data_IF_728859766001
#
_entry.id   IF_728859766001
#
_cell.length_a   1.000
_cell.length_b   1.000
_cell.length_c   1.000
_cell.angle_alpha   90.00
_cell.angle_beta   90.00
_cell.angle_gamma   90.00
#
_symmetry.space_group_name_H-M   'P 1'
#
loop_
_entity.id
_entity.type
_entity.pdbx_description
1 polymer ?
#
# COMPACT_ATOMS: atom_id res chain seq x y z
N UNK A 1 5.38 -19.42 -18.05
CA UNK A 1 3.90 -19.27 -18.13
C UNK A 1 3.06 -19.30 -16.72
N UNK A 2 3.39 -19.87 -16.16
CA UNK A 2 2.96 -19.94 -14.47
C UNK A 2 2.93 -19.23 -14.14
N UNK A 3 4.05 -18.63 -13.85
CA UNK A 3 4.69 -17.01 -12.89
C UNK A 3 3.62 -16.08 -13.33
N UNK A 4 3.41 -15.90 -14.90
CA UNK A 4 2.37 -14.72 -15.07
C UNK A 4 1.26 -15.14 -14.73
N UNK A 5 0.41 -15.90 -14.40
CA UNK A 5 -0.67 -16.59 -14.11
C UNK A 5 -1.12 -16.01 -12.80
N UNK A 6 -0.07 -16.85 -12.32
CA UNK A 6 -0.26 -16.19 -10.28
C UNK A 6 0.13 -14.73 -10.33
N UNK A 7 1.16 -14.07 -10.45
CA UNK A 7 1.26 -12.89 -10.47
C UNK A 7 0.66 -12.01 -10.94
N UNK A 8 -0.25 -11.96 -12.13
CA UNK A 8 -1.01 -10.84 -13.05
C UNK A 8 -2.51 -11.45 -13.37
N UNK A 9 -2.52 -12.63 -13.57
CA UNK A 9 -4.21 -12.54 -13.90
C UNK A 9 -4.87 -12.97 -12.67
N UNK A 10 -4.13 -13.73 -11.90
CA UNK A 10 -5.12 -13.93 -10.47
C UNK A 10 -5.42 -12.69 -9.96
N UNK A 11 -4.56 -12.18 -9.49
CA UNK A 11 -4.67 -10.89 -8.93
C UNK A 11 -5.92 -9.35 -9.50
N UNK A 12 -5.81 -9.89 -10.97
CA UNK A 12 -6.70 -8.67 -11.86
C UNK A 12 -7.96 -9.91 -11.23
N UNK A 13 -8.05 -10.56 -11.68
CA UNK A 13 -9.56 -11.94 -11.52
C UNK A 13 -10.15 -11.53 -10.02
N UNK A 14 -9.03 -11.40 -8.94
CA UNK A 14 -10.13 -11.16 -7.36
C UNK A 14 -10.20 -9.68 -7.49
N UNK A 15 -9.50 -8.67 -8.45
CA UNK A 15 -10.21 -7.63 -8.17
C UNK A 15 -11.25 -7.55 -8.80
N UNK A 16 -11.79 -8.01 -10.27
CA UNK A 16 -12.74 -8.01 -10.80
C UNK A 16 -14.29 -8.99 -9.63
N UNK A 17 -13.63 -10.25 -9.32
CA UNK A 17 -14.37 -10.95 -8.46
C UNK A 17 -14.54 -9.92 -7.09
N UNK A 18 -13.40 -8.89 -6.32
CA UNK A 18 -14.27 -8.42 -5.39
C UNK A 18 -15.14 -7.16 -6.11
N UNK A 19 -15.21 -6.76 -7.17
CA UNK A 19 -16.05 -5.67 -7.52
C UNK A 19 -17.43 -6.45 -7.39
N UNK A 20 -17.49 -7.75 -8.20
CA UNK A 20 -18.81 -8.21 -7.85
C UNK A 20 -19.80 -8.81 -6.73
N UNK A 21 -18.71 -9.00 -5.73
CA UNK A 21 -19.22 -9.46 -4.82
C UNK A 21 -19.81 -8.25 -4.07
N UNK A 22 -19.04 -6.86 -4.00
CA UNK A 22 -19.63 -5.77 -3.27
C UNK A 22 -20.75 -5.16 -4.38
N UNK A 23 -20.66 -4.91 -5.76
CA UNK A 23 -21.74 -5.12 -6.16
C UNK A 23 -23.14 -5.50 -5.63
N UNK A 24 -23.09 -6.80 -5.34
CA UNK A 24 -24.09 -7.39 -4.94
C UNK A 24 -24.32 -7.51 -3.74
N UNK A 25 -23.63 -7.01 -2.54
CA UNK A 25 -24.01 -6.29 -1.55
C UNK A 25 -24.74 -4.96 -1.51
N UNK A 26 -24.71 -4.37 -2.39
CA UNK A 26 -25.77 -2.95 -2.40
C UNK A 26 -27.06 -3.58 -1.86
N UNK A 27 -28.11 -2.32 -1.57
CA UNK A 27 -29.29 -2.81 -1.00
C UNK A 27 -30.19 -2.68 -2.78
N UNK A 28 -30.16 -1.91 -3.49
CA UNK A 28 -29.86 -1.92 -5.30
C UNK A 28 -29.17 -2.66 -6.26
N UNK A 29 -29.90 -2.90 -6.99
CA UNK A 29 -29.15 -3.70 -8.10
C UNK A 29 -28.11 -2.62 -8.95
N UNK A 30 -26.99 -2.94 -8.91
CA UNK A 30 -25.90 -1.96 -9.13
C UNK A 30 -25.73 -1.46 -10.86
N UNK A 31 -25.95 -0.65 -11.09
CA UNK A 31 -25.74 0.41 -12.15
C UNK A 31 -24.27 1.27 -11.96
N UNK A 32 -23.53 1.16 -12.32
CA UNK A 32 -22.46 2.36 -12.69
C UNK A 32 -22.91 3.16 -13.31
N UNK A 33 -22.28 4.65 -12.29
CA UNK A 33 -22.41 5.80 -12.76
C UNK A 33 -21.66 5.90 -14.34
N UNK A 34 -22.11 7.38 -15.00
CA UNK A 34 -21.11 7.35 -16.35
C UNK A 34 -20.03 8.15 -16.01
N UNK A 35 -18.81 7.87 -16.57
CA UNK A 35 -17.71 8.12 -16.36
C UNK A 35 -17.30 10.31 -15.83
N UNK A 36 -18.44 10.87 -16.55
CA UNK A 36 -18.23 11.71 -16.01
C UNK A 36 -19.02 12.34 -14.51
N UNK A 37 -19.90 11.30 -13.86
CA UNK A 37 -20.08 11.68 -12.90
C UNK A 37 -18.73 10.69 -11.25
N UNK A 38 -18.59 9.91 -12.28
CA UNK A 38 -17.23 9.46 -11.29
C UNK A 38 -15.79 10.19 -11.56
N UNK A 39 -15.46 10.96 -12.56
CA UNK A 39 -14.48 12.10 -12.50
C UNK A 39 -14.73 12.90 -11.37
N UNK A 40 -15.86 13.39 -11.19
CA UNK A 40 -15.89 14.39 -9.85
C UNK A 40 -15.44 13.62 -8.43
N UNK A 41 -15.08 12.66 -8.07
CA UNK A 41 -14.77 11.80 -7.03
C UNK A 41 -13.38 12.90 -6.27
N UNK A 42 -14.07 13.24 -5.00
CA UNK A 42 -13.22 13.77 -4.71
C UNK A 42 -11.84 12.85 -3.43
N UNK A 43 -11.51 12.08 -4.11
CA UNK A 43 -10.97 11.00 -3.31
C UNK A 43 -9.73 10.89 -4.51
N UNK A 44 -8.43 11.21 -3.96
CA UNK A 44 -7.08 11.10 -4.56
C UNK A 44 -6.90 9.90 -5.42
N UNK A 45 -6.86 8.85 -4.66
CA UNK A 45 -6.76 7.54 -4.97
C UNK A 45 -7.78 7.45 -6.58
N UNK A 46 -9.17 7.69 -5.90
CA UNK A 46 -9.98 7.11 -7.14
C UNK A 46 -9.20 8.35 -8.47
N UNK A 47 -9.00 9.33 -7.75
CA UNK A 47 -8.91 10.80 -9.22
C UNK A 47 -6.88 10.22 -10.28
N UNK A 48 -6.44 9.86 -8.67
CA UNK A 48 -5.25 8.97 -9.76
C UNK A 48 -5.53 8.07 -10.37
N UNK A 49 -6.10 6.55 -10.30
CA UNK A 49 -6.80 5.72 -10.97
C UNK A 49 -6.88 5.95 -12.13
N UNK A 50 -7.90 6.99 -12.36
CA UNK A 50 -8.56 7.98 -13.73
C UNK A 50 -7.36 7.92 -14.47
N UNK A 51 -6.27 9.13 -13.92
CA UNK A 51 -5.38 9.33 -14.90
C UNK A 51 -4.29 8.56 -15.11
N UNK A 52 -3.99 7.46 -13.81
CA UNK A 52 -3.07 6.24 -14.22
C UNK A 52 -3.72 5.47 -15.56
N UNK A 53 -5.04 5.31 -15.54
CA UNK A 53 -6.05 5.10 -16.96
C UNK A 53 -5.71 5.75 -18.14
N UNK A 54 -5.78 6.68 -18.01
CA UNK A 54 -5.47 7.71 -19.22
C UNK A 54 -4.09 7.88 -19.47
N UNK A 55 -3.59 7.42 -18.84
CA UNK A 55 -1.89 7.68 -19.01
C UNK A 55 -1.94 6.14 -20.05
N UNK A 56 -2.16 5.16 -19.86
CA UNK A 56 -2.41 3.59 -19.92
C UNK A 56 -2.41 3.62 -21.19
N UNK A 57 -3.75 4.20 -21.54
CA UNK A 57 -4.29 4.60 -22.59
C UNK A 57 -3.77 4.84 -24.11
N UNK A 58 -3.11 6.10 -23.60
CA UNK A 58 -2.27 6.97 -24.01
C UNK A 58 -0.95 6.41 -24.85
N UNK A 59 -0.24 6.09 -23.55
CA UNK A 59 1.08 4.95 -23.74
C UNK A 59 0.91 3.60 -24.64
N UNK A 60 -0.16 3.05 -24.32
CA UNK A 60 -0.52 1.75 -25.64
C UNK A 60 -1.16 2.37 -26.51
N UNK A 61 -1.69 3.34 -27.15
CA UNK A 61 -2.10 3.88 -28.61
C UNK A 61 -0.92 4.17 -28.83
N UNK A 62 -0.06 4.88 -28.56
CA UNK A 62 1.32 5.66 -28.96
C UNK A 62 2.38 4.52 -29.10
N UNK A 63 2.52 3.40 -28.63
CA UNK A 63 3.54 2.13 -28.85
C UNK A 63 3.39 1.50 -29.48
N UNK A 64 1.90 0.81 -29.75
CA UNK A 64 1.14 0.17 -30.65
C UNK A 64 1.37 0.85 -32.30
N UNK A 65 0.85 2.39 -32.60
CA UNK A 65 0.83 3.18 -33.81
C UNK A 65 2.50 3.21 -34.34
N UNK A 66 3.18 2.93 -32.98
CA UNK A 66 4.50 3.04 -33.48
C UNK A 66 5.09 1.49 -33.37
N UNK A 67 4.33 0.43 -33.43
CA UNK A 67 4.90 -1.45 -33.39
C UNK A 67 5.80 -1.72 -32.53
N UNK A 68 5.90 -0.64 -31.04
CA UNK A 68 6.72 -1.18 -30.14
C UNK A 68 6.14 -1.87 -29.47
N UNK A 69 5.92 -3.38 -29.35
CA UNK A 69 5.12 -4.53 -29.19
C UNK A 69 5.63 -4.63 -27.24
N UNK A 70 6.97 -4.53 -27.46
CA UNK A 70 8.34 -5.13 -26.21
C UNK A 70 8.14 -4.42 -25.22
N UNK A 71 7.56 -2.88 -25.28
CA UNK A 71 7.52 -1.97 -24.17
C UNK A 71 5.91 -2.14 -23.23
N UNK A 72 4.95 -2.73 -24.18
CA UNK A 72 3.81 -2.58 -23.69
C UNK A 72 3.04 -3.78 -22.61
N UNK A 73 3.93 -4.95 -22.81
CA UNK A 73 3.38 -5.88 -21.77
C UNK A 73 3.93 -4.99 -20.34
N UNK A 74 5.39 -4.85 -20.05
CA UNK A 74 5.83 -4.27 -19.08
C UNK A 74 5.09 -3.43 -18.52
N UNK A 75 4.95 -1.79 -19.19
CA UNK A 75 3.74 -1.01 -18.80
C UNK A 75 2.39 -1.33 -18.06
N UNK A 76 1.62 -2.50 -18.85
CA UNK A 76 0.55 -3.01 -18.53
C UNK A 76 0.46 -3.81 -17.32
N UNK A 77 1.77 -4.43 -17.22
CA UNK A 77 1.99 -5.47 -16.18
C UNK A 77 1.82 -4.50 -14.89
N UNK A 78 2.55 -3.57 -14.82
CA UNK A 78 2.71 -2.23 -13.87
C UNK A 78 1.83 -1.38 -13.22
N UNK A 79 0.96 -1.36 -14.97
CA UNK A 79 -0.39 -0.72 -14.30
C UNK A 79 -1.56 -1.56 -13.53
N UNK A 80 -1.63 -2.89 -13.76
CA UNK A 80 -2.27 -3.89 -13.59
C UNK A 80 -2.00 -4.28 -11.50
N UNK A 81 -0.45 -4.29 -11.14
CA UNK A 81 -0.05 -4.40 -9.94
C UNK A 81 -0.36 -2.78 -9.39
N UNK A 82 -0.49 -2.08 -9.78
CA UNK A 82 -0.70 -0.78 -9.34
C UNK A 82 -2.53 -0.71 -8.97
N UNK A 83 -3.09 -1.38 -9.93
CA UNK A 83 -4.49 -1.33 -10.06
C UNK A 83 -5.06 -2.35 -8.65
N UNK A 84 -4.35 -3.39 -8.60
CA UNK A 84 -4.49 -4.40 -7.54
C UNK A 84 -4.00 -4.24 -5.90
N UNK A 85 -3.07 -3.86 -6.11
CA UNK A 85 -1.77 -3.83 -4.72
C UNK A 85 -1.74 -2.29 -4.12
N UNK A 86 -2.30 -1.53 -5.12
CA UNK A 86 -2.49 0.00 -4.47
C UNK A 86 -3.75 0.51 -4.58
N UNK A 87 -4.33 0.67 -5.78
CA UNK A 87 -5.75 0.93 -5.68
C UNK A 87 -7.07 0.55 -4.70
N UNK A 88 -7.18 -0.97 -5.15
CA UNK A 88 -7.98 -1.80 -4.69
C UNK A 88 -7.88 -2.40 -2.96
N UNK A 89 -6.48 -2.25 -2.54
CA UNK A 89 -5.56 -2.71 -1.71
C UNK A 89 -6.13 -1.92 -0.34
N UNK A 90 -5.71 -0.30 -0.83
CA UNK A 90 -5.73 0.70 -0.09
C UNK A 90 -7.08 0.58 0.28
N UNK A 91 -7.96 0.94 -1.13
CA UNK A 91 -9.35 1.33 -0.72
C UNK A 91 -10.13 0.08 -0.33
N UNK A 92 -9.93 -1.42 0.01
CA UNK A 92 -10.75 -2.17 0.18
C UNK A 92 -11.88 -1.75 1.52
N UNK A 93 -11.49 -1.49 2.28
CA UNK A 93 -12.47 -0.44 3.33
C UNK A 93 -13.36 0.26 2.91
N UNK A 94 -13.16 0.73 2.10
CA UNK A 94 -13.57 1.89 1.20
C UNK A 94 -14.71 1.60 0.68
N UNK A 95 -14.21 0.35 0.20
CA UNK A 95 -15.07 0.21 -1.29
C UNK A 95 -16.28 -0.81 -0.98
N UNK A 96 -16.04 -0.92 0.75
CA UNK A 96 -17.16 -1.87 1.20
C UNK A 96 -18.44 -1.05 1.94
N UNK A 97 -19.64 -1.38 1.52
CA UNK A 97 -20.78 -0.28 2.29
C UNK A 97 -20.84 -0.45 3.12
N UNK A 98 -20.18 -1.18 4.60
CA UNK A 98 -20.04 -1.13 5.86
C UNK A 98 -19.38 -0.13 5.97
N UNK A 99 -20.34 1.15 6.33
CA UNK A 99 -19.73 2.21 7.32
C UNK A 99 -19.65 3.47 6.27
N UNK A 100 -20.54 3.59 5.23
CA UNK A 100 -20.15 4.03 3.55
C UNK A 100 -21.87 4.58 3.85
N UNK A 101 -22.28 5.99 3.17
CA UNK A 101 -23.40 5.74 2.30
C UNK A 101 -23.53 5.00 1.19
N UNK A 102 -25.03 3.73 0.67
CA UNK A 102 -24.74 3.56 -0.71
C UNK A 102 -24.58 4.73 -1.89
N UNK A 103 -24.49 5.57 -1.93
CA UNK A 103 -24.49 6.44 -3.22
C UNK A 103 -22.88 6.24 -3.79
N UNK A 104 -21.94 6.66 -2.19
CA UNK A 104 -20.49 6.89 -2.28
C UNK A 104 -20.16 5.30 -2.43
N UNK A 105 -20.68 5.06 -1.58
CA UNK A 105 -20.27 2.92 -1.84
C UNK A 105 -20.17 2.90 -3.51
N UNK A 106 -21.07 3.02 -4.45
CA UNK A 106 -21.50 3.19 -5.99
C UNK A 106 -20.85 3.88 -6.51
N UNK A 107 -20.13 5.27 -5.73
CA UNK A 107 -19.47 6.24 -6.97
C UNK A 107 -18.11 5.20 -6.85
N UNK A 108 -17.39 4.84 -5.70
CA UNK A 108 -16.52 3.97 -5.61
C UNK A 108 -16.08 3.04 -6.72
N UNK A 109 -17.24 1.83 -6.73
CA UNK A 109 -17.41 1.05 -7.30
C UNK A 109 -17.31 1.15 -8.86
N UNK A 110 -18.21 2.57 -9.21
CA UNK A 110 -17.95 2.47 -10.56
C UNK A 110 -16.68 3.46 -10.96
N UNK A 111 -16.03 4.05 -10.87
CA UNK A 111 -14.87 3.91 -10.65
C UNK A 111 -13.89 2.56 -10.91
N UNK A 112 -13.90 1.79 -9.73
CA UNK A 112 -13.32 0.68 -10.19
C UNK A 112 -13.58 -0.45 -11.36
N UNK A 113 -15.20 -0.09 -11.72
CA UNK A 113 -15.68 -0.84 -12.63
C UNK A 113 -15.42 -0.16 -14.28
N UNK A 114 -15.12 1.24 -14.32
CA UNK A 114 -14.82 1.69 -15.61
C UNK A 114 -13.37 1.24 -15.93
N UNK A 115 -12.55 1.64 -14.46
CA UNK A 115 -10.62 1.01 -15.06
C UNK A 115 -11.00 -0.29 -15.36
N UNK A 116 -12.00 -1.04 -14.64
CA UNK A 116 -11.69 -2.84 -15.41
C UNK A 116 -12.21 -3.02 -16.72
N UNK A 117 -13.05 -2.33 -17.03
CA UNK A 117 -13.89 -2.21 -18.32
C UNK A 117 -12.77 -1.64 -19.35
N UNK A 118 -11.92 -0.38 -19.24
CA UNK A 118 -10.64 0.32 -19.71
C UNK A 118 -9.57 -0.52 -19.75
N UNK A 119 -9.64 -1.45 -19.17
CA UNK A 119 -8.17 -2.14 -18.76
C UNK A 119 -8.50 -3.35 -19.51
N UNK A 120 -9.62 -4.07 -19.93
CA UNK A 120 -10.28 -5.42 -20.52
C UNK A 120 -10.16 -4.71 -22.10
N UNK A 121 -10.75 -3.72 -22.51
CA UNK A 121 -10.26 -2.80 -23.62
C UNK A 121 -8.86 -3.21 -24.16
N UNK A 122 -8.31 -2.38 -23.51
CA UNK A 122 -6.43 -2.44 -23.39
C UNK A 122 -6.35 -3.66 -24.05
N UNK A 123 -5.98 -4.93 -22.88
CA UNK A 123 -5.74 -6.20 -22.61
C UNK A 123 -6.50 -7.08 -24.18
N UNK A 124 -7.44 -6.68 -25.15
CA UNK A 124 -7.80 -7.16 -25.97
C UNK A 124 -7.10 -8.01 -27.23
N UNK A 125 -6.28 -7.04 -27.36
CA UNK A 125 -4.94 -7.84 -28.23
C UNK A 125 -4.48 -8.59 -27.72
N UNK A 126 -3.83 -8.77 -26.81
CA UNK A 126 -2.78 -9.82 -25.81
C UNK A 126 -3.65 -11.40 -25.12
N UNK A 127 -4.64 -10.68 -24.40
CA UNK A 127 -5.51 -11.70 -23.94
C UNK A 127 -7.12 -11.88 -23.74
N UNK A 128 -7.59 -12.15 -25.57
CA UNK A 128 -9.01 -12.28 -25.73
C UNK A 128 -9.45 -13.16 -25.36
N UNK A 129 -9.52 -14.33 -24.76
CA UNK A 129 -11.05 -14.74 -24.24
C UNK A 129 -10.90 -14.78 -22.66
N UNK A 130 -9.85 -14.37 -21.90
CA UNK A 130 -9.64 -14.16 -20.45
C UNK A 130 -10.30 -13.02 -20.62
N UNK A 131 -10.31 -11.86 -20.66
CA UNK A 131 -11.17 -10.33 -20.72
C UNK A 131 -12.54 -10.43 -21.36
N UNK A 132 -12.27 -11.72 -22.67
CA UNK A 132 -13.82 -11.32 -22.77
C UNK A 132 -14.72 -12.30 -21.98
N UNK A 133 -14.28 -13.29 -21.17
CA UNK A 133 -15.29 -14.08 -20.45
C UNK A 133 -15.42 -13.12 -19.00
N UNK A 134 -14.41 -12.11 -18.59
CA UNK A 134 -14.75 -10.90 -17.35
C UNK A 134 -16.07 -9.97 -18.32
N UNK A 135 -15.71 -9.63 -19.63
CA UNK A 135 -16.75 -8.55 -20.22
C UNK A 135 -18.00 -9.30 -20.32
N UNK A 136 -18.64 -10.15 -20.84
CA UNK A 136 -19.77 -10.99 -21.22
C UNK A 136 -20.66 -10.72 -19.59
N UNK A 137 -19.81 -11.14 -18.39
CA UNK A 137 -20.55 -10.72 -17.13
C UNK A 137 -20.88 -9.00 -16.77
N UNK A 138 -19.54 -8.43 -17.10
CA UNK A 138 -20.00 -6.63 -17.11
C UNK A 138 -21.38 -6.16 -18.34
N UNK A 139 -20.84 -6.70 -18.84
CA UNK A 139 -22.03 -6.15 -20.25
C UNK A 139 -23.91 -6.53 -19.45
N UNK A 140 -24.05 -7.08 -18.60
CA UNK A 140 -25.37 -7.59 -17.56
C UNK A 140 -25.49 -5.84 -16.75
N UNK A 141 -24.81 -4.95 -16.82
CA UNK A 141 -25.08 -3.58 -15.77
C UNK A 141 -24.66 -2.83 -16.81
N UNK A 142 -24.00 -2.89 -18.15
CA UNK A 142 -24.09 -2.04 -19.04
C UNK A 142 -25.27 -2.29 -20.06
N UNK A 143 -25.25 -0.51 -20.57
CA UNK A 143 -26.66 -0.67 -21.29
C UNK A 143 -25.69 -0.17 -23.17
N UNK A 144 -26.34 -0.49 -23.70
CA UNK A 144 -26.54 -0.41 -25.54
C UNK A 144 -24.72 -0.29 -25.96
N UNK A 145 -24.25 -1.50 -25.26
CA UNK A 145 -22.60 -1.54 -25.44
C UNK A 145 -22.95 -3.17 -26.76
N UNK A 146 -21.91 -3.15 -27.30
CA UNK A 146 -21.85 -4.29 -27.97
C UNK A 146 -21.78 -5.95 -27.52
N UNK A 147 -21.87 -6.36 -28.19
CA UNK A 147 -22.18 -8.61 -27.97
C UNK A 147 -20.88 -8.92 -27.34
N UNK A 148 -20.01 -8.51 -27.90
CA UNK A 148 -18.46 -8.59 -27.74
C UNK A 148 -17.36 -7.94 -27.60
N UNK A 149 -16.35 -7.92 -26.72
CA UNK A 149 -15.60 -6.54 -26.42
C UNK A 149 -14.89 -6.57 -27.55
N UNK A 150 -14.64 -7.13 -28.50
CA UNK A 150 -13.63 -7.17 -29.61
C UNK A 150 -14.67 -6.47 -30.80
N UNK A 151 -15.91 -6.18 -30.68
CA UNK A 151 -16.41 -5.30 -31.62
C UNK A 151 -16.22 -3.86 -30.77
N UNK A 152 -16.15 -3.78 -29.81
CA UNK A 152 -16.24 -2.49 -29.09
C UNK A 152 -15.19 -1.26 -29.80
N UNK A 153 -15.47 -0.27 -30.02
CA UNK A 153 -14.43 0.68 -30.46
C UNK A 153 -13.37 0.88 -29.11
N UNK A 154 -11.76 0.95 -29.69
CA UNK A 154 -10.85 1.04 -28.80
C UNK A 154 -11.22 2.49 -27.95
N UNK A 155 -10.36 2.24 -26.50
CA UNK A 155 -10.42 3.75 -25.47
C UNK A 155 -9.84 4.65 -26.12
N UNK A 156 -10.66 6.08 -26.42
CA UNK A 156 -9.63 7.21 -26.65
C UNK A 156 -9.38 8.08 -25.25
N UNK A 157 -8.26 8.79 -25.53
CA UNK A 157 -7.88 9.40 -24.30
C UNK A 157 -8.90 11.09 -24.02
N UNK A 158 -9.70 10.55 -22.98
CA UNK A 158 -11.03 11.62 -22.83
C UNK A 158 -11.02 12.03 -21.64
N UNK A 159 -10.00 12.09 -20.74
CA UNK A 159 -9.62 12.49 -19.39
C UNK A 159 -8.47 13.86 -19.42
N UNK A 160 -8.39 14.33 -18.34
CA UNK A 160 -6.73 14.85 -17.87
C UNK A 160 -5.93 14.31 -17.06
N UNK A 161 -5.12 13.57 -18.23
CA UNK A 161 -3.81 13.26 -16.96
C UNK A 161 -3.49 14.11 -16.14
N UNK A 162 -2.94 13.42 -14.62
CA UNK A 162 -2.98 14.91 -13.80
C UNK A 162 -1.28 14.37 -13.78
N UNK A 163 -0.15 14.69 -14.13
CA UNK A 163 1.01 14.65 -13.79
C UNK A 163 1.56 14.16 -12.56
N UNK A 164 0.77 15.53 -11.44
CA UNK A 164 1.04 15.73 -10.16
C UNK A 164 0.35 14.59 -9.72
N UNK A 165 -0.40 14.26 -9.54
CA UNK A 165 -1.23 13.12 -8.66
C UNK A 165 -0.89 11.66 -8.65
N UNK A 166 -0.20 11.53 -10.01
CA UNK A 166 0.41 10.40 -10.24
C UNK A 166 1.85 10.53 -9.61
N UNK A 167 2.35 11.45 -9.79
CA UNK A 167 3.89 11.54 -8.75
C UNK A 167 3.47 11.27 -7.37
N UNK A 168 2.76 12.32 -7.10
CA UNK A 168 1.81 12.37 -5.05
C UNK A 168 2.19 10.56 -5.11
N UNK A 169 1.08 10.03 -5.58
CA UNK A 169 1.23 8.67 -5.60
C UNK A 169 2.75 7.54 -5.41
N UNK A 170 3.27 8.05 -6.76
CA UNK A 170 4.02 7.45 -6.88
C UNK A 170 5.29 7.71 -5.37
N UNK A 171 5.43 8.79 -4.82
CA UNK A 171 6.08 9.37 -3.73
C UNK A 171 5.59 8.46 -2.30
N UNK A 172 4.49 8.44 -2.58
CA UNK A 172 3.42 7.22 -1.59
C UNK A 172 3.97 6.19 -1.21
N UNK A 173 4.29 5.81 -2.39
CA UNK A 173 4.55 4.25 -2.71
C UNK A 173 6.07 4.19 -1.98
N UNK A 174 6.92 4.79 -2.28
CA UNK A 174 8.16 4.65 -2.07
C UNK A 174 8.24 5.16 -0.62
N UNK A 175 7.64 5.81 0.26
CA UNK A 175 7.06 5.93 1.68
C UNK A 175 6.98 4.70 2.29
N UNK A 176 5.89 3.90 1.59
CA UNK A 176 5.37 2.88 2.36
C UNK A 176 6.31 1.44 2.10
N UNK A 177 7.34 1.11 1.12
CA UNK A 177 7.94 0.17 0.71
C UNK A 177 9.24 0.17 1.53
N UNK A 178 9.91 1.84 1.64
CA UNK A 178 11.03 2.13 2.70
C UNK A 178 10.45 1.83 4.20
N UNK A 179 9.52 2.01 4.62
CA UNK A 179 8.79 2.02 6.03
C UNK A 179 8.66 0.47 5.78
N UNK A 180 7.95 -0.75 5.16
CA UNK A 180 7.90 -1.92 5.07
C UNK A 180 9.66 -2.50 5.30
N UNK A 181 10.29 -1.95 4.08
CA UNK A 181 11.32 -2.73 4.88
C UNK A 181 12.63 -2.17 5.86
N UNK A 182 12.40 -1.38 6.37
CA UNK A 182 12.68 -0.92 7.91
C UNK A 182 11.95 -2.26 9.16
N UNK A 183 10.35 -2.33 9.09
CA UNK A 183 10.02 -3.58 9.69
C UNK A 183 10.26 -4.87 9.47
N UNK A 184 10.39 -5.14 8.47
CA UNK A 184 11.14 -6.60 7.93
C UNK A 184 12.38 -6.48 8.39
N UNK A 185 13.18 -5.74 8.34
CA UNK A 185 14.75 -5.91 8.74
C UNK A 185 14.64 -6.55 10.65
N UNK A 186 13.64 -5.80 10.97
CA UNK A 186 13.64 -5.64 12.50
C UNK A 186 12.29 -6.92 13.08
N UNK A 187 11.74 -7.78 12.31
CA UNK A 187 10.74 -8.64 11.94
C UNK A 187 9.81 -7.72 12.67
N UNK A 188 9.55 -6.65 12.62
CA UNK A 188 8.10 -6.44 13.07
C UNK A 188 6.79 -6.59 12.00
N UNK A 189 6.30 -7.40 12.53
CA UNK A 189 4.69 -7.45 11.75
C UNK A 189 3.95 -6.23 11.78
N UNK A 190 3.32 -5.87 10.26
CA UNK A 190 2.24 -5.12 9.98
C UNK A 190 0.73 -5.14 11.29
N UNK A 191 0.91 -5.47 11.73
CA UNK A 191 -0.38 -6.29 12.77
C UNK A 191 0.28 -5.56 13.93
N UNK A 192 1.54 -5.42 14.45
CA UNK A 192 1.74 -4.71 15.69
C UNK A 192 1.86 -3.28 15.10
N UNK A 193 1.23 -2.44 15.68
CA UNK A 193 1.03 -0.75 15.37
C UNK A 193 2.50 -0.34 16.29
N UNK A 194 2.90 0.79 15.01
CA UNK A 194 3.64 1.86 15.71
C UNK A 194 3.62 2.79 15.98
N UNK A 195 4.28 3.62 17.11
CA UNK A 195 4.20 4.64 17.44
C UNK A 195 3.94 6.16 16.22
N UNK A 196 5.15 5.69 15.92
CA UNK A 196 5.75 7.13 14.66
C UNK A 196 6.35 7.18 13.64
N UNK A 197 6.31 7.59 12.54
CA UNK A 197 7.40 7.35 11.69
C UNK A 197 7.57 9.22 11.19
N UNK A 198 8.76 9.21 10.67
CA UNK A 198 9.36 10.33 10.53
C UNK A 198 9.84 10.41 8.89
N UNK A 199 8.86 11.08 8.19
CA UNK A 199 9.54 11.51 6.54
C UNK A 199 10.16 12.56 6.37
N UNK A 200 11.69 12.60 5.99
CA UNK A 200 12.79 13.46 5.96
C UNK A 200 13.06 13.87 4.08
N UNK A 201 12.49 14.99 4.31
CA UNK A 201 12.92 15.11 2.61
C UNK A 201 13.17 16.80 2.47
N UNK A 202 14.23 17.95 1.67
CA UNK A 202 14.24 18.90 1.75
C UNK A 202 13.46 19.73 0.78
N UNK A 203 12.66 19.35 0.06
CA UNK A 203 11.26 19.78 -0.82
C UNK A 203 9.84 19.60 0.23
N UNK A 204 9.57 21.24 0.15
CA UNK A 204 7.84 20.94 0.92
C UNK A 204 6.71 20.37 0.24
N UNK A 205 7.18 20.54 -1.15
CA UNK A 205 5.77 20.10 -2.26
C UNK A 205 5.95 18.29 -2.10
N UNK A 206 6.90 17.86 -1.93
CA UNK A 206 7.07 16.91 -1.51
C UNK A 206 6.66 16.16 -0.29
N UNK A 207 7.08 16.82 0.70
CA UNK A 207 6.36 16.37 2.05
C UNK A 207 5.08 16.82 2.11
N UNK A 208 4.19 17.88 1.62
CA UNK A 208 2.92 18.14 1.33
C UNK A 208 2.22 17.24 0.55
N UNK A 209 2.48 16.21 -0.17
CA UNK A 209 1.92 15.21 -1.11
C UNK A 209 1.59 14.37 -0.36
N UNK A 210 2.76 13.42 0.41
CA UNK A 210 2.43 12.51 1.66
C UNK A 210 1.48 12.81 2.43
N UNK A 211 1.64 14.56 3.33
CA UNK A 211 0.64 14.92 4.57
C UNK A 211 -0.84 15.33 4.23
N UNK A 212 -1.45 15.78 2.80
CA UNK A 212 -2.56 15.90 2.61
C UNK A 212 -3.59 14.52 2.48
N UNK A 213 -3.82 14.50 1.14
CA UNK A 213 -5.15 13.79 1.42
C UNK A 213 -4.50 12.06 0.94
N UNK A 214 -2.75 12.16 0.93
CA UNK A 214 -2.32 10.51 1.03
C UNK A 214 -2.06 9.88 2.69
N UNK A 215 -2.20 10.69 3.72
CA UNK A 215 -1.67 10.71 4.97
C UNK A 215 -2.42 9.53 5.81
N UNK A 216 -3.79 8.92 5.61
CA UNK A 216 -4.41 8.36 6.22
C UNK A 216 -3.82 7.08 5.19
N UNK A 217 -3.51 6.99 4.30
CA UNK A 217 -2.88 5.94 3.49
C UNK A 217 -1.95 4.90 4.02
N UNK A 218 -0.82 6.21 3.82
CA UNK A 218 0.02 5.85 4.56
C UNK A 218 0.08 5.46 6.27
N UNK A 219 -0.58 6.06 7.18
CA UNK A 219 -0.71 5.58 8.29
C UNK A 219 -1.14 3.93 8.46
N UNK A 220 -2.71 3.98 7.69
CA UNK A 220 -3.34 2.49 7.66
C UNK A 220 -2.41 1.20 7.36
N UNK A 221 -1.86 1.97 6.13
CA UNK A 221 -1.41 0.77 5.56
C UNK A 221 0.07 0.35 6.28
N UNK A 222 1.01 1.05 6.72
CA UNK A 222 1.73 0.78 7.85
C UNK A 222 1.27 0.53 9.31
N UNK A 223 -0.14 0.75 9.75
CA UNK A 223 -0.26 0.86 11.06
C UNK A 223 0.37 1.61 11.74
N UNK A 224 0.54 2.82 11.47
CA UNK A 224 1.60 3.97 12.56
C UNK A 224 0.70 4.95 13.30
N UNK A 225 0.64 5.17 14.61
CA UNK A 225 0.00 6.05 14.94
C UNK A 225 -0.57 7.41 14.72
N UNK A 226 1.60 8.13 14.22
CA UNK A 226 1.44 9.76 13.88
C UNK A 226 2.60 9.31 12.75
N UNK A 227 2.13 10.43 11.64
CA UNK A 227 3.49 10.77 10.91
C UNK A 227 3.93 12.13 11.38
N UNK A 228 4.96 12.15 11.04
CA UNK A 228 5.90 13.68 10.77
C UNK A 228 6.57 13.67 10.04
N UNK A 229 6.25 15.24 9.62
CA UNK A 229 6.98 15.53 8.27
C UNK A 229 8.54 16.47 8.99
N UNK A 230 9.57 16.20 8.38
CA UNK A 230 11.39 16.83 8.38
C UNK A 230 11.80 17.50 7.23
N UNK A 231 11.70 18.85 7.16
CA UNK A 231 12.25 19.32 5.85
C UNK A 231 13.63 19.40 6.12
N UNK A 232 14.45 19.63 7.38
CA UNK A 232 15.86 19.77 7.64
C UNK A 232 16.36 18.20 8.32
N UNK A 233 16.71 17.76 6.69
CA UNK A 233 17.92 16.76 6.57
C UNK A 233 18.85 16.57 7.57
N UNK A 234 19.76 17.77 7.72
CA UNK A 234 20.49 17.60 9.00
C UNK A 234 20.69 17.22 10.67
N UNK A 235 18.82 17.11 10.66
CA UNK A 235 18.64 16.39 11.52
C UNK A 235 18.58 15.06 12.08
N UNK A 236 18.68 14.25 10.69
CA UNK A 236 18.68 12.59 10.67
C UNK A 236 19.85 11.92 9.70
N UNK A 237 19.85 13.08 9.00
CA UNK A 237 21.17 12.41 8.07
C UNK A 237 22.49 13.01 8.30
N UNK A 238 23.53 12.52 7.95
CA UNK A 238 25.23 12.84 7.46
C UNK A 238 25.00 12.37 5.78
N UNK A 239 25.30 13.39 5.47
CA UNK A 239 25.74 13.71 4.16
C UNK A 239 27.30 13.11 3.96
N UNK A 240 27.47 12.38 3.17
CA UNK A 240 28.87 12.21 2.30
C UNK A 240 28.62 11.98 0.83
N UNK A 241 29.86 12.94 0.56
CA UNK A 241 30.60 12.82 -1.29
C UNK A 241 30.93 11.32 -1.35
N UNK A 242 30.65 10.41 -2.19
CA UNK A 242 31.49 9.35 -2.86
C UNK A 242 32.11 9.98 -4.14
N UNK A 243 32.94 9.80 -4.93
CA UNK A 243 33.42 10.11 -6.27
C UNK A 243 32.46 8.90 -7.13
N UNK A 244 31.95 8.99 -8.20
CA UNK A 244 31.46 7.76 -9.15
C UNK A 244 33.13 7.50 -9.74
N UNK A 245 33.55 6.15 -9.37
CA UNK A 245 34.51 5.66 -10.12
C UNK A 245 34.19 5.12 -11.59
N UNK A 246 33.17 5.25 -12.07
CA UNK A 246 32.89 4.74 -13.35
C UNK A 246 33.10 5.68 -14.34
N UNK A 247 32.57 6.67 -14.11
CA UNK A 247 32.72 7.87 -14.97
C UNK A 247 33.87 8.97 -14.41
N UNK A 248 34.12 8.88 -13.62
CA UNK A 248 35.59 10.04 -13.06
C UNK A 248 37.20 8.99 -13.22
N UNK A 249 37.14 7.74 -13.02
CA UNK A 249 38.02 7.05 -13.47
C UNK A 249 38.66 7.26 -14.82
N UNK A 250 37.29 7.18 -16.10
CA UNK A 250 38.28 7.36 -17.29
C UNK A 250 38.70 8.67 -17.36
N UNK A 251 38.19 9.83 -17.18
CA UNK A 251 38.67 11.39 -16.71
C UNK A 251 39.43 11.31 -16.04
N UNK A 252 39.93 11.19 -15.19
CA UNK A 252 40.85 11.74 -14.51
C UNK A 252 42.35 10.68 -14.01
N UNK A 253 42.04 9.32 -14.51
CA UNK A 253 43.49 8.78 -14.41
C UNK A 253 43.71 8.84 -13.24
N UNK A 254 45.12 8.99 -13.56
CA UNK A 254 46.31 9.57 -12.57
C UNK A 254 45.53 10.11 -11.14
N UNK A 255 44.92 11.37 -11.80
CA UNK A 255 44.41 12.30 -10.90
C UNK A 255 43.37 12.18 -9.72
N UNK A 256 42.93 10.51 -9.74
CA UNK A 256 41.63 10.07 -9.47
C UNK A 256 41.86 10.02 -7.76
N UNK A 257 43.00 9.62 -7.19
CA UNK A 257 43.32 9.13 -5.93
C UNK A 257 43.42 10.24 -5.41
N UNK A 258 43.45 11.55 -6.12
CA UNK A 258 43.82 13.02 -4.94
C UNK A 258 42.52 13.80 -5.27
N UNK A 259 42.09 13.75 -6.48
CA UNK A 259 40.53 13.78 -5.98
C UNK A 259 39.53 13.30 -5.31
N UNK A 260 39.62 11.65 -5.57
CA UNK A 260 38.68 11.15 -4.51
C UNK A 260 38.91 11.52 -3.02
N UNK A 261 39.85 11.88 -2.45
CA UNK A 261 40.53 12.08 -1.23
C UNK A 261 39.85 13.31 -0.50
N UNK A 262 39.97 14.34 -1.68
CA UNK A 262 39.01 15.56 -1.03
C UNK A 262 37.81 15.97 -1.00
N UNK A 263 36.98 14.63 -2.02
CA UNK A 263 35.48 14.27 -2.17
C UNK A 263 35.02 13.86 -0.94
N UNK A 264 35.67 12.40 -0.51
CA UNK A 264 35.33 12.06 0.39
C UNK A 264 35.62 13.02 2.02
N UNK A 265 36.28 13.71 2.06
CA UNK A 265 36.88 14.63 2.94
C UNK A 265 36.20 16.40 3.52
N UNK A 266 35.05 16.36 2.73
CA UNK A 266 34.20 17.69 2.19
C UNK A 266 33.25 17.33 3.36
N UNK A 267 33.27 18.77 3.70
CA UNK A 267 31.94 19.38 5.11
C UNK A 267 30.52 19.05 4.82
N UNK A 268 29.79 18.36 5.33
CA UNK A 268 27.90 18.46 5.00
C UNK A 268 27.71 19.89 4.60
N UNK A 269 28.43 21.15 5.02
CA UNK A 269 27.74 22.56 4.17
C UNK A 269 28.42 22.15 3.28
N UNK A 270 29.68 22.15 2.67
CA UNK A 270 29.93 22.20 1.13
C UNK A 270 29.71 20.80 0.44
N UNK A 271 28.86 20.17 1.05
CA UNK A 271 28.24 19.22 0.20
C UNK A 271 27.00 19.37 -0.53
N UNK A 272 26.34 20.40 0.78
CA UNK A 272 24.69 20.93 0.41
C UNK A 272 25.07 22.22 -0.45
N UNK A 273 25.89 23.00 -0.49
CA UNK A 273 26.37 24.11 -1.14
C UNK A 273 26.76 23.52 -2.81
N UNK A 274 27.63 22.67 -3.04
CA UNK A 274 27.18 21.58 -4.29
C UNK A 274 26.27 21.35 -4.74
N UNK A 275 25.45 20.88 -3.86
CA UNK A 275 23.81 20.35 -4.48
C UNK A 275 23.40 21.56 -5.39
N UNK A 276 23.27 22.83 -3.97
CA UNK A 276 22.74 24.28 -4.83
C UNK A 276 23.60 24.78 -6.45
N UNK A 277 24.63 24.82 -6.11
CA UNK A 277 25.69 24.97 -7.37
C UNK A 277 26.10 24.63 -8.78
N UNK A 278 25.57 22.66 -8.50
CA UNK A 278 25.43 21.35 -9.47
C UNK A 278 26.69 21.99 -10.23
N UNK A 279 28.01 22.51 -9.85
CA UNK A 279 29.33 22.42 -9.90
C UNK A 279 30.40 22.45 -8.92
N UNK A 280 31.46 22.08 -8.97
CA UNK A 280 32.68 22.28 -7.83
C UNK A 280 33.94 22.00 -8.58
N UNK A 281 35.02 23.14 -7.77
CA UNK A 281 35.74 22.83 -8.70
C UNK A 281 36.74 21.84 -7.89
N UNK A 282 37.39 21.29 -8.10
CA UNK A 282 38.49 20.13 -7.03
C UNK A 282 39.76 20.28 -7.84
N UNK A 283 41.16 20.47 -7.09
CA UNK A 283 42.32 20.29 -7.92
C UNK A 283 42.54 20.89 -9.22
N UNK A 284 41.50 21.61 -9.92
CA UNK A 284 41.74 22.12 -10.59
C UNK A 284 41.04 21.68 -11.53
N UNK A 285 40.15 20.70 -11.26
CA UNK A 285 38.92 20.21 -12.33
C UNK A 285 37.97 19.98 -11.39
N UNK A 286 36.68 20.93 -12.83
CA UNK A 286 35.30 20.98 -12.15
C UNK A 286 34.72 19.63 -12.53
N UNK A 287 34.14 19.43 -11.40
CA UNK A 287 33.06 18.06 -10.97
C UNK A 287 31.81 18.51 -10.99
N UNK A 288 30.83 18.00 -11.78
CA UNK A 288 29.49 18.17 -11.73
C UNK A 288 28.94 17.23 -11.42
N UNK A 289 27.49 17.17 -10.80
CA UNK A 289 26.29 16.40 -10.39
C UNK A 289 26.56 14.92 -10.89
N UNK A 290 26.46 14.50 -11.79
CA UNK A 290 27.22 12.86 -12.17
C UNK A 290 28.40 12.72 -11.99
N UNK A 291 29.08 13.49 -11.52
CA UNK A 291 30.88 13.13 -11.11
C UNK A 291 30.85 12.88 -9.65
N UNK A 292 29.83 13.17 -8.45
CA UNK A 292 29.95 12.95 -6.99
C UNK A 292 28.60 12.18 -6.63
N UNK A 293 28.44 11.29 -6.23
CA UNK A 293 27.55 10.50 -5.55
C UNK A 293 27.27 11.24 -4.53
N UNK A 294 26.34 11.87 -3.80
CA UNK A 294 25.86 12.11 -2.24
C UNK A 294 25.07 10.90 -1.73
N UNK A 295 25.60 10.54 -0.43
CA UNK A 295 25.08 9.54 0.31
C UNK A 295 24.87 10.20 1.87
N UNK A 296 23.64 9.93 1.36
CA UNK A 296 23.20 10.16 2.96
C UNK A 296 22.69 9.11 3.53
N UNK A 297 23.85 9.04 4.68
CA UNK A 297 23.52 7.82 5.78
C UNK A 297 22.96 8.76 6.73
N UNK A 298 21.89 7.91 7.92
CA UNK A 298 21.13 7.81 8.70
C UNK A 298 22.09 7.98 10.00
N UNK A 299 21.70 9.52 10.34
CA UNK A 299 22.28 9.67 11.75
C UNK A 299 21.17 9.89 13.21
N UNK A 300 21.79 8.64 13.82
CA UNK A 300 20.39 8.69 15.32
C UNK A 300 20.52 9.35 15.54
N UNK A 301 19.46 9.57 16.07
CA UNK A 301 19.53 11.01 17.28
C UNK A 301 20.15 10.73 18.09
N UNK A 302 20.48 11.58 19.11
CA UNK A 302 20.82 11.70 20.33
C UNK A 302 20.03 10.84 21.32
N UNK A 303 20.84 10.11 22.39
CA UNK A 303 19.86 9.47 23.44
C UNK A 303 18.93 8.07 22.80
N UNK A 304 18.98 7.61 21.56
CA UNK A 304 18.30 6.65 21.39
C UNK A 304 19.05 5.68 20.26
N UNK A 305 19.15 4.62 20.61
CA UNK A 305 19.35 3.09 19.95
C UNK A 305 19.03 2.67 18.40
N UNK A 306 19.89 2.26 17.71
CA UNK A 306 19.52 1.78 16.40
C UNK A 306 18.58 0.61 16.44
N UNK A 307 18.33 -0.09 17.48
CA UNK A 307 17.04 -0.97 17.95
C UNK A 307 15.84 -0.58 18.31
N UNK A 308 15.51 0.77 18.53
CA UNK A 308 14.95 1.79 19.02
C UNK A 308 13.78 2.47 17.82
N UNK A 309 15.01 2.98 16.64
CA UNK A 309 14.70 3.83 15.48
C UNK A 309 15.65 3.39 14.53
N UNK A 310 14.86 3.11 13.35
CA UNK A 310 15.53 2.87 12.06
C UNK A 310 15.41 3.61 11.25
N UNK A 311 16.37 4.09 10.05
CA UNK A 311 15.73 4.21 8.92
C UNK A 311 16.46 3.74 7.49
N UNK A 312 15.08 3.83 6.21
CA UNK A 312 15.40 3.89 5.21
C UNK A 312 15.65 4.70 4.00
N UNK A 313 16.33 4.87 3.29
CA UNK A 313 16.33 6.16 2.20
C UNK A 313 17.00 4.77 0.71
N UNK A 314 16.09 5.69 -0.24
CA UNK A 314 16.50 5.35 -1.33
C UNK A 314 17.86 6.30 -2.27
N UNK A 315 18.04 7.30 -1.45
CA UNK A 315 18.84 8.74 -1.94
C UNK A 315 18.37 9.29 -2.01
N UNK A 316 17.15 9.96 -2.40
CA UNK A 316 16.07 11.16 -2.43
C UNK A 316 15.17 11.50 -1.14
N UNK A 317 14.50 10.57 -0.49
CA UNK A 317 13.34 10.63 0.41
C UNK A 317 14.02 9.37 1.45
N UNK A 318 14.48 10.17 3.12
CA UNK A 318 14.37 9.29 3.79
C UNK A 318 13.51 8.84 5.09
N UNK A 319 12.93 8.02 5.38
CA UNK A 319 12.01 7.16 6.11
C UNK A 319 12.66 6.78 7.34
N UNK A 320 12.45 7.16 8.60
CA UNK A 320 12.60 6.83 9.81
C UNK A 320 11.45 6.06 10.62
N UNK A 321 11.54 4.94 11.31
CA UNK A 321 10.34 4.45 12.20
C UNK A 321 10.61 4.30 13.36
N UNK A 322 9.94 4.44 14.40
CA UNK A 322 10.06 4.36 15.86
C UNK A 322 9.67 3.07 16.01
N UNK A 323 10.27 1.95 16.64
CA UNK A 323 10.61 0.25 17.23
C UNK A 323 10.25 0.55 18.47
N UNK A 324 10.42 1.37 19.07
CA UNK A 324 9.75 1.31 20.44
C UNK A 324 8.19 0.71 20.55
N UNK A 325 8.31 -0.47 21.70
CA UNK A 325 7.00 -0.63 22.42
C UNK A 325 6.43 -0.53 23.20
N UNK A 326 5.45 0.10 23.47
CA UNK A 326 4.98 0.49 25.11
C UNK A 326 3.89 -0.96 24.75
N UNK A 327 2.91 -0.80 26.46
CA UNK A 327 2.25 -1.42 26.52
C UNK A 327 0.55 -1.55 25.87
N UNK A 328 0.36 0.02 25.25
CA UNK A 328 -0.46 0.16 24.55
C UNK A 328 -0.36 -0.56 22.92
N UNK A 329 1.03 -0.16 22.56
CA UNK A 329 0.90 -0.75 21.24
C UNK A 329 0.94 -2.51 21.05
N UNK A 330 1.67 -2.81 22.53
CA UNK A 330 1.59 -4.35 22.59
C UNK A 330 0.22 -4.86 22.67
N UNK A 331 -0.82 -4.46 23.32
CA UNK A 331 -1.94 -4.34 23.49
C UNK A 331 -3.02 -4.57 22.17
N UNK A 332 -2.68 -3.21 21.58
CA UNK A 332 -3.48 -3.22 20.04
C UNK A 332 -2.99 -4.26 19.12
N UNK A 333 -1.78 -5.04 18.94
CA UNK A 333 -1.21 -5.73 18.08
C UNK A 333 -1.59 -7.28 18.70
N UNK A 334 -1.81 -7.05 19.75
CA UNK A 334 -2.65 -8.79 20.34
C UNK A 334 -3.51 -8.83 19.81
N UNK A 335 -4.71 -7.97 20.09
CA UNK A 335 -5.90 -7.29 19.79
C UNK A 335 -6.19 -8.05 18.24
N UNK A 336 -5.11 -7.49 17.23
CA UNK A 336 -5.27 -7.46 15.83
C UNK A 336 -4.84 -8.92 14.91
N UNK A 337 -4.06 -9.75 16.33
CA UNK A 337 -3.75 -11.28 16.17
C UNK A 337 -5.13 -11.98 16.61
N UNK A 338 -5.70 -11.90 17.84
CA UNK A 338 -6.81 -12.34 18.12
C UNK A 338 -7.96 -12.05 16.85
N UNK A 339 -8.01 -11.23 16.56
CA UNK A 339 -8.96 -10.57 15.31
C UNK A 339 -8.84 -11.42 13.86
N UNK A 340 -7.09 -11.49 13.69
CA UNK A 340 -6.77 -12.37 12.33
C UNK A 340 -7.10 -13.54 12.78
N UNK A 341 -7.35 -14.52 14.16
CA UNK A 341 -7.16 -15.81 13.80
C UNK A 341 -8.86 -16.31 13.99
N UNK A 342 -9.58 -15.32 14.24
CA UNK A 342 -10.88 -15.67 14.17
C UNK A 342 -11.72 -15.34 12.69
N UNK A 343 -11.23 -14.64 11.98
CA UNK A 343 -11.38 -14.08 10.49
C UNK A 343 -11.05 -15.50 9.84
N UNK A 344 -9.81 -16.18 10.21
CA UNK A 344 -9.08 -17.12 9.73
C UNK A 344 -10.16 -18.58 9.92
N UNK A 345 -10.35 -18.71 10.90
CA UNK A 345 -11.51 -19.34 11.81
C UNK A 345 -12.86 -19.35 10.89
N UNK A 346 -13.09 -18.48 11.12
CA UNK A 346 -14.32 -18.42 9.92
C UNK A 346 -14.62 -18.71 8.72
N UNK A 347 -13.49 -18.55 7.97
CA UNK A 347 -13.00 -18.57 6.70
C UNK A 347 -13.08 -20.23 6.59
N UNK A 348 -12.53 -21.03 7.74
CA UNK A 348 -11.92 -22.56 7.51
C UNK A 348 -13.38 -23.34 8.07
N UNK A 349 -14.39 -22.16 8.79
CA UNK A 349 -15.60 -23.32 8.63
C UNK A 349 -16.86 -23.07 7.73
N UNK A 350 -16.17 -22.46 6.88
CA UNK A 350 -17.14 -21.94 5.81
C UNK A 350 -18.02 -20.99 6.04
N UNK A 351 -18.09 -19.93 7.11
CA UNK A 351 -18.83 -18.97 7.47
C UNK A 351 -18.44 -17.43 6.85
N UNK A 352 -19.49 -17.32 5.55
CA UNK A 352 -19.45 -15.72 5.27
C UNK A 352 -19.62 -14.58 6.11
N UNK A 353 -19.08 -13.05 5.38
CA UNK A 353 -19.26 -12.16 6.38
C UNK A 353 -20.10 -11.72 6.77
N UNK A 354 -21.45 -12.39 6.70
CA UNK A 354 -22.99 -11.72 6.47
C UNK A 354 -23.54 -12.92 7.66
N UNK A 355 -22.61 -14.28 8.15
CA UNK A 355 -23.26 -15.05 9.08
C UNK A 355 -22.78 -14.56 10.48
N UNK A 356 -23.73 -13.74 11.41
CA UNK A 356 -23.55 -14.07 12.87
C UNK A 356 -23.33 -15.11 13.56
N UNK A 357 -22.22 -14.71 14.41
CA UNK A 357 -21.76 -16.04 15.10
C UNK A 357 -21.22 -15.74 16.59
N UNK A 358 -21.60 -16.34 17.52
CA UNK A 358 -21.18 -16.18 19.17
C UNK A 358 -19.55 -16.26 18.84
N UNK A 359 -18.96 -15.51 19.20
CA UNK A 359 -17.73 -15.88 19.61
C UNK A 359 -17.37 -15.87 21.22
N UNK A 360 -16.12 -17.32 21.44
CA UNK A 360 -15.62 -17.48 23.13
C UNK A 360 -14.23 -17.20 22.85
N UNK A 361 -13.62 -16.65 24.06
CA UNK A 361 -12.14 -16.79 24.06
C UNK A 361 -11.91 -17.51 25.50
N UNK A 362 -11.13 -18.19 25.92
CA UNK A 362 -10.37 -18.96 26.62
C UNK A 362 -8.69 -18.64 26.84
N UNK A 363 -8.66 -17.66 27.63
CA UNK A 363 -6.73 -18.11 28.18
C UNK A 363 -6.75 -19.37 28.51
N UNK A 364 -5.48 -19.95 28.18
CA UNK A 364 -5.01 -21.11 28.17
C UNK A 364 -3.29 -20.84 29.13
N UNK A 365 -3.45 -19.77 29.13
CA UNK A 365 -1.70 -19.65 29.90
C UNK A 365 -2.61 -19.70 31.63
N UNK A 366 -1.30 -19.71 32.68
CA UNK A 366 -1.60 -19.74 33.95
C UNK A 366 -1.75 -18.30 34.72
N UNK A 367 -1.23 -17.30 34.14
CA UNK A 367 -1.50 -16.19 34.05
C UNK A 367 -2.17 -15.39 32.99
N UNK A 368 -3.90 -14.93 33.42
CA UNK A 368 -4.92 -14.40 32.35
C UNK A 368 -4.64 -12.42 32.04
N UNK A 369 -3.75 -12.40 33.19
CA UNK A 369 -4.00 -11.00 33.59
C UNK A 369 -4.12 -10.03 32.07
N UNK A 370 -2.85 -10.75 31.27
CA UNK A 370 -2.47 -10.36 29.99
C UNK A 370 -3.44 -10.39 28.85
N UNK A 371 -4.24 -11.45 29.07
CA UNK A 371 -5.41 -11.60 27.98
C UNK A 371 -6.57 -10.93 28.48
N UNK A 372 -7.24 -10.84 30.09
CA UNK A 372 -8.25 -10.17 30.46
C UNK A 372 -8.13 -8.53 30.47
N UNK A 373 -6.74 -8.10 30.12
CA UNK A 373 -6.80 -6.95 30.17
C UNK A 373 -6.21 -6.81 28.33
N UNK A 374 -6.19 -7.16 27.46
CA UNK A 374 -6.52 -6.86 25.99
C UNK A 374 -7.77 -7.28 25.86
N UNK A 375 -8.37 -7.83 26.30
CA UNK A 375 -9.90 -8.08 26.01
C UNK A 375 -10.66 -6.97 26.19
N UNK A 376 -10.00 -6.40 27.21
CA UNK A 376 -10.92 -5.10 27.99
C UNK A 376 -10.34 -4.06 27.15
N UNK A 377 -9.43 -3.82 27.16
CA UNK A 377 -8.88 -2.42 26.40
C UNK A 377 -9.06 -2.23 25.11
N UNK A 378 -9.13 -3.50 24.73
CA UNK A 378 -9.63 -3.46 23.31
C UNK A 378 -11.19 -4.15 22.53
N UNK A 379 -11.82 -4.32 23.42
CA UNK A 379 -13.40 -4.35 23.18
C UNK A 379 -13.79 -4.12 22.02
N UNK A 380 -14.03 -2.87 21.85
CA UNK A 380 -14.40 -1.73 20.76
C UNK A 380 -13.97 -2.13 19.73
N UNK A 381 -12.70 -2.31 19.50
CA UNK A 381 -11.74 -2.38 18.24
C UNK A 381 -12.05 -4.32 17.87
N UNK A 382 -12.06 -5.07 18.58
CA UNK A 382 -12.78 -6.61 18.35
C UNK A 382 -14.19 -6.30 18.05
N UNK A 383 -14.98 -5.92 18.31
CA UNK A 383 -16.20 -6.18 18.32
C UNK A 383 -16.69 -5.22 17.13
N UNK A 384 -15.57 -4.04 16.28
CA UNK A 384 -16.38 -3.37 15.46
C UNK A 384 -15.51 -4.56 14.02
N UNK A 385 -14.28 -5.05 14.22
CA UNK A 385 -13.53 -5.40 13.60
C UNK A 385 -14.16 -6.89 13.19
N UNK A 386 -14.91 -7.86 13.91
CA UNK A 386 -15.74 -9.00 14.20
C UNK A 386 -17.04 -8.84 13.96
N UNK A 387 -17.41 -7.75 14.46
CA UNK A 387 -19.08 -7.91 14.24
C UNK A 387 -20.06 -7.53 15.27
N UNK A 388 -19.35 -8.43 16.19
CA UNK A 388 -19.67 -9.12 17.30
C UNK A 388 -19.10 -9.16 18.50
N UNK A 389 -19.37 -9.24 20.08
CA UNK A 389 -18.32 -9.10 21.43
C UNK A 389 -17.61 -10.65 21.60
N UNK A 390 -16.64 -10.36 22.36
CA UNK A 390 -15.85 -11.70 22.21
C UNK A 390 -16.00 -12.14 23.48
N UNK A 391 -17.19 -13.07 24.21
CA UNK A 391 -17.38 -13.85 25.77
C UNK A 391 -16.21 -14.54 26.17
N UNK A 392 -16.25 -14.73 27.13
CA UNK A 392 -15.45 -15.68 27.89
C UNK A 392 -15.83 -17.32 27.84
N UNK A 393 -15.36 -18.08 27.78
CA UNK A 393 -15.95 -19.54 27.40
C UNK A 393 -16.76 -20.01 28.43
N UNK A 394 -16.64 -19.70 29.42
CA UNK A 394 -17.40 -19.80 31.00
C UNK A 394 -18.74 -19.45 31.04
N UNK A 395 -19.35 -18.71 30.04
CA UNK A 395 -20.57 -18.00 30.15
C UNK A 395 -21.56 -19.01 27.83
N UNK A 396 -20.22 -20.21 28.18
CA UNK A 396 -21.42 -20.87 26.82
C UNK A 396 -21.94 -21.65 27.01
N UNK A 397 -23.46 -21.98 26.90
CA UNK A 397 -24.16 -22.59 26.98
C UNK A 397 -23.93 -23.99 26.53
N UNK A 398 -24.31 -24.99 27.29
CA UNK A 398 -24.02 -26.34 27.31
C UNK A 398 -24.19 -27.25 25.92
N UNK A 399 -25.79 -26.51 25.77
CA UNK A 399 -26.25 -27.22 24.18
C UNK A 399 -25.58 -26.23 22.82
N UNK A 400 -24.52 -25.52 23.28
CA UNK A 400 -24.56 -24.33 21.99
C UNK A 400 -23.74 -25.21 20.84
N UNK A 401 -24.49 -25.16 19.64
CA UNK A 401 -23.57 -25.71 18.20
C UNK A 401 -22.71 -25.44 18.20
N UNK A 402 -21.17 -25.63 18.10
CA UNK A 402 -20.07 -25.26 17.88
C UNK A 402 -20.05 -25.40 16.41
N UNK A 403 -19.53 -24.56 15.79
CA UNK A 403 -19.07 -24.30 13.92
C UNK A 403 -17.69 -24.43 13.89
N UNK A 404 -16.92 -24.37 14.83
CA UNK A 404 -15.38 -24.15 14.66
C UNK A 404 -14.75 -23.88 15.55
N UNK A 405 -13.09 -24.53 16.35
CA UNK A 405 -12.40 -24.17 17.98
C UNK A 405 -11.53 -24.56 17.29
N UNK A 406 -10.71 -23.86 17.47
CA UNK A 406 -8.90 -24.09 17.59
C UNK A 406 -8.08 -23.26 18.58
N UNK A 407 -7.17 -23.84 19.42
CA UNK A 407 -6.55 -23.67 20.08
C UNK A 407 -5.19 -22.95 19.84
N UNK A 408 -4.56 -21.95 20.06
CA UNK A 408 -3.72 -21.43 19.80
C UNK A 408 -2.30 -21.20 21.20
N UNK A 409 -0.91 -21.44 20.67
CA UNK A 409 0.16 -21.73 21.27
C UNK A 409 1.11 -20.19 21.09
N UNK A 410 1.38 -19.42 22.19
CA UNK A 410 3.38 -18.86 21.85
C UNK A 410 2.18 -17.90 20.41
N UNK A 411 0.86 -17.23 20.48
CA UNK A 411 0.75 -15.86 20.01
C UNK A 411 1.00 -14.62 20.47
N UNK A 412 2.32 -14.04 20.19
CA UNK A 412 2.75 -12.64 21.22
C UNK A 412 2.83 -13.09 22.60
N UNK A 413 3.33 -14.00 22.90
CA UNK A 413 3.37 -15.04 24.09
C UNK A 413 2.46 -15.46 24.80
N UNK A 414 1.23 -15.69 23.89
CA UNK A 414 -0.13 -16.16 24.57
C UNK A 414 -0.57 -17.48 24.25
N UNK A 415 -1.42 -18.40 25.03
CA UNK A 415 -2.02 -19.36 24.51
C UNK A 415 -3.38 -19.23 24.81
N UNK A 416 -4.53 -19.47 23.82
CA UNK A 416 -5.54 -19.18 23.78
C UNK A 416 -6.13 -19.67 23.25
N UNK A 417 -7.76 -20.48 23.25
CA UNK A 417 -8.79 -21.32 22.34
C UNK A 417 -9.44 -20.12 21.81
N UNK A 418 -10.09 -20.24 20.65
CA UNK A 418 -11.36 -19.50 20.51
C UNK A 418 -12.46 -20.66 19.79
N UNK A 419 -13.46 -20.60 20.05
CA UNK A 419 -14.75 -21.09 19.53
C UNK A 419 -15.63 -20.23 18.71
N UNK A 420 -15.79 -20.51 17.82
CA UNK A 420 -17.30 -19.73 17.18
C UNK A 420 -18.19 -20.73 17.12
N UNK A 421 -19.49 -20.40 17.61
CA UNK A 421 -20.77 -21.02 18.18
C UNK A 421 -22.03 -20.13 17.56
N UNK A 422 -23.12 -21.26 17.15
CA UNK A 422 -24.51 -20.71 16.31
C UNK A 422 -24.94 -19.77 17.46
N UNK A 423 -25.36 -18.58 17.27
CA UNK A 423 -26.25 -17.58 17.69
C UNK A 423 -27.53 -18.40 18.81
N UNK A 424 -27.87 -18.39 19.31
CA UNK A 424 -29.22 -18.99 19.94
C UNK A 424 -30.36 -18.44 19.66
#
# INVERSE_FOLDING_TARGET
>A
MFVHVNLTFLPWYNAYRFLVQQSKSLNAPFLPFDQTTVQKSSNVLDQWINSATESLVHFFCQEMDAYRLYTVVPYLLKFLDNLTNIYVRLNRTRLKLKGTNEEDCRMRLSTLFHVLLVSCKVMAPLTPFFIEALYQNMLKVLNDEEESLHYCSFPQVQGKRDARIEQSVARMKTVIDLARNIRERHNKPLKTPLKEMVIVHPDADFLEDTDAKLREYVLDELNVQSLVLCNDTLKYTSSRAEPDFSVLGKRLGKSMGVVSKQVKARSQESILEFEKTGEVTLCGHSLKLNDIKVVRDFKCPDGTTEKEIDASGDGDVLVILDLHQDESLFEAGVAREIVSRVQKLRKKSGLGLTNIVEMYFESLDEDKSVSDRVLHLQEQYIKDAIGSPMLPCGVRPSHAVVLGEENFRGVSGMSFNISLVRPI
#
